data_IF_254453124597
#
_entry.id   IF_254453124597
#
_cell.length_a   1.000
_cell.length_b   1.000
_cell.length_c   1.000
_cell.angle_alpha   90.00
_cell.angle_beta   90.00
_cell.angle_gamma   90.00
#
_symmetry.space_group_name_H-M   'P 1'
#
loop_
_entity.id
_entity.type
_entity.pdbx_description
1 polymer ?
#
# COMPACT_ATOMS: atom_id res chain seq x y z
N UNK A 1 -11.83 27.39 -56.18
CA UNK A 1 -12.11 26.22 -55.83
C UNK A 1 -10.89 25.65 -54.56
N UNK A 2 -10.00 26.16 -54.96
CA UNK A 2 -8.50 25.64 -53.66
C UNK A 2 -8.29 25.83 -52.74
N UNK A 3 -9.34 27.33 -51.96
CA UNK A 3 -9.09 27.81 -51.01
C UNK A 3 -10.16 26.82 -49.83
N UNK A 4 -11.57 26.46 -50.44
CA UNK A 4 -11.81 25.10 -49.34
C UNK A 4 -11.55 23.59 -49.70
N UNK A 5 -10.61 23.88 -50.16
CA UNK A 5 -9.90 22.20 -50.01
C UNK A 5 -8.83 22.38 -48.80
N UNK A 6 -8.02 23.62 -48.64
CA UNK A 6 -6.64 23.93 -48.14
C UNK A 6 -7.51 24.03 -46.62
N UNK A 7 -8.48 24.58 -46.40
CA UNK A 7 -9.34 25.14 -45.03
C UNK A 7 -9.68 23.81 -44.46
N UNK A 8 -9.90 22.82 -45.35
CA UNK A 8 -10.57 21.44 -44.72
C UNK A 8 -8.96 20.49 -44.28
N UNK A 9 -8.10 20.78 -45.31
CA UNK A 9 -6.85 19.96 -45.02
C UNK A 9 -6.65 20.48 -43.54
N UNK A 10 -6.88 21.94 -43.51
CA UNK A 10 -5.88 22.31 -41.97
C UNK A 10 -7.10 22.00 -40.94
N UNK A 11 -7.93 21.66 -40.64
CA UNK A 11 -9.18 21.45 -39.79
C UNK A 11 -8.59 19.76 -39.33
N UNK A 12 -8.61 18.83 -40.65
CA UNK A 12 -7.90 17.96 -40.55
C UNK A 12 -6.78 17.38 -39.37
N UNK A 13 -5.78 18.48 -40.17
CA UNK A 13 -4.02 18.28 -39.63
C UNK A 13 -4.42 18.75 -37.75
N UNK A 14 -5.39 19.76 -37.47
CA UNK A 14 -5.24 19.96 -36.13
C UNK A 14 -6.30 19.09 -35.70
N UNK A 15 -7.47 18.51 -36.07
CA UNK A 15 -7.77 17.33 -35.49
C UNK A 15 -7.41 15.85 -35.01
N UNK A 16 -6.17 15.75 -36.10
CA UNK A 16 -5.09 14.80 -35.92
C UNK A 16 -4.03 14.83 -35.00
N UNK A 17 -3.77 16.34 -34.67
CA UNK A 17 -3.08 17.30 -33.80
C UNK A 17 -3.24 16.48 -32.12
N UNK A 18 -4.41 17.14 -32.42
CA UNK A 18 -5.27 16.85 -31.33
C UNK A 18 -5.65 15.68 -30.80
N UNK A 19 -6.11 14.47 -31.48
CA UNK A 19 -5.90 12.98 -31.46
C UNK A 19 -4.79 12.62 -31.12
N UNK A 20 -3.11 12.88 -31.53
CA UNK A 20 -2.44 12.46 -30.92
C UNK A 20 -1.69 13.10 -29.88
N UNK A 21 -2.04 14.10 -29.20
CA UNK A 21 -1.99 14.42 -27.95
C UNK A 21 -2.67 13.90 -26.91
N UNK A 22 -4.57 13.51 -27.36
CA UNK A 22 -5.03 12.94 -26.82
C UNK A 22 -4.08 11.81 -26.36
N UNK A 23 -4.14 11.09 -27.40
CA UNK A 23 -3.70 9.23 -27.08
C UNK A 23 -2.23 9.44 -26.00
N UNK A 24 -1.84 10.08 -26.37
CA UNK A 24 -0.33 10.34 -25.43
C UNK A 24 -0.67 10.62 -23.96
N UNK A 25 -1.42 11.78 -23.85
CA UNK A 25 -1.64 11.60 -22.40
C UNK A 25 -2.98 10.82 -21.84
N UNK A 26 -3.68 9.87 -22.74
CA UNK A 26 -4.54 8.38 -22.20
C UNK A 26 -3.39 7.38 -21.97
N UNK A 27 -2.10 7.58 -22.61
CA UNK A 27 -0.67 6.34 -22.40
C UNK A 27 0.17 6.80 -21.77
N UNK A 28 0.35 8.06 -21.24
CA UNK A 28 1.13 8.88 -19.62
C UNK A 28 0.22 8.20 -18.03
N UNK A 29 -1.40 8.43 -18.95
CA UNK A 29 -1.99 8.09 -17.40
C UNK A 29 -2.34 6.68 -16.77
N UNK A 30 -2.21 5.78 -18.26
CA UNK A 30 -2.57 4.16 -18.20
C UNK A 30 -1.07 3.83 -17.25
N UNK A 31 0.17 4.21 -17.76
CA UNK A 31 1.16 4.09 -17.11
C UNK A 31 1.37 4.30 -15.52
N UNK A 32 1.18 5.48 -15.40
CA UNK A 32 0.85 6.26 -13.91
C UNK A 32 0.02 5.15 -13.08
N UNK A 33 -1.08 4.97 -13.65
CA UNK A 33 -2.16 4.31 -13.03
C UNK A 33 -1.81 3.00 -12.74
N UNK A 34 -0.84 1.72 -13.42
CA UNK A 34 -0.49 0.63 -13.85
C UNK A 34 0.84 0.88 -12.56
N UNK A 35 1.79 1.79 -12.62
CA UNK A 35 2.63 1.79 -11.39
C UNK A 35 2.12 1.99 -10.00
N UNK A 36 1.03 2.63 -9.81
CA UNK A 36 0.71 2.71 -8.41
C UNK A 36 -0.42 1.69 -8.34
N UNK A 37 -0.73 0.77 -9.19
CA UNK A 37 -1.34 -0.31 -9.01
C UNK A 37 0.00 -1.16 -8.33
N UNK A 38 0.86 -1.30 -9.12
CA UNK A 38 2.31 -2.27 -8.81
C UNK A 38 3.02 -1.78 -7.62
N UNK A 39 2.81 -0.66 -7.06
CA UNK A 39 2.96 -0.08 -5.56
C UNK A 39 2.51 -0.52 -4.41
N UNK A 40 0.54 -0.41 -4.79
CA UNK A 40 -0.43 -1.05 -4.10
C UNK A 40 -0.14 -2.51 -3.52
N UNK A 41 -0.26 -3.34 -4.95
CA UNK A 41 0.43 -4.61 -4.96
C UNK A 41 1.67 -4.80 -3.87
N UNK A 42 2.66 -4.21 -3.81
CA UNK A 42 4.05 -4.19 -2.90
C UNK A 42 3.67 -4.08 -1.84
N UNK A 43 3.07 -2.99 -1.57
CA UNK A 43 3.01 -2.21 -0.19
C UNK A 43 1.83 -3.73 0.39
N UNK A 44 0.93 -4.00 -0.31
CA UNK A 44 -0.31 -5.52 0.38
C UNK A 44 0.89 -6.55 0.66
N UNK A 45 1.73 -6.88 -0.05
CA UNK A 45 2.78 -7.70 -0.16
C UNK A 45 3.64 -7.48 1.05
N UNK A 46 4.24 -6.15 1.29
CA UNK A 46 5.08 -6.17 2.37
C UNK A 46 4.36 -5.98 3.34
N UNK A 47 2.86 -5.73 3.87
CA UNK A 47 2.53 -5.00 5.16
C UNK A 47 2.06 -6.87 5.70
N UNK A 48 2.27 -8.15 4.99
CA UNK A 48 2.68 -9.10 5.33
C UNK A 48 1.58 -9.58 6.89
N UNK A 49 0.50 -8.84 7.50
CA UNK A 49 0.31 -9.35 8.56
C UNK A 49 -0.87 -10.45 7.97
N UNK A 50 -0.58 -11.73 7.41
CA UNK A 50 -1.51 -12.46 7.03
C UNK A 50 -2.73 -12.63 7.83
N UNK A 51 -3.99 -12.39 7.36
CA UNK A 51 -4.98 -12.17 8.19
C UNK A 51 -5.48 -13.79 9.10
N UNK A 52 -4.34 -15.27 8.49
CA UNK A 52 -5.09 -16.69 9.06
C UNK A 52 -3.89 -16.26 10.00
N UNK A 53 -2.75 -15.86 10.00
CA UNK A 53 -1.46 -15.76 11.28
C UNK A 53 -1.90 -14.40 11.98
N UNK A 54 -2.60 -13.56 12.16
CA UNK A 54 -2.86 -12.63 12.79
C UNK A 54 -3.27 -13.39 14.44
N UNK A 55 -3.96 -14.36 14.61
CA UNK A 55 -4.40 -15.03 15.46
C UNK A 55 -3.28 -15.79 16.12
N UNK A 56 -2.55 -16.31 15.33
CA UNK A 56 -1.36 -17.03 15.99
C UNK A 56 -0.39 -16.19 16.57
N UNK A 57 0.41 -14.94 15.74
CA UNK A 57 0.57 -13.78 16.55
C UNK A 57 0.30 -13.12 18.03
N UNK A 58 -0.82 -13.08 17.71
CA UNK A 58 -1.79 -12.65 19.32
C UNK A 58 -1.49 -13.88 20.20
N UNK A 59 -1.61 -15.27 19.53
CA UNK A 59 -1.50 -16.02 20.98
C UNK A 59 -0.46 -16.42 21.47
N UNK A 60 0.80 -15.97 20.42
CA UNK A 60 2.41 -15.94 20.80
C UNK A 60 2.90 -14.66 21.68
N UNK A 61 2.31 -13.48 21.52
CA UNK A 61 2.82 -12.30 22.33
C UNK A 61 1.85 -12.67 23.21
N UNK A 62 0.76 -13.29 23.43
CA UNK A 62 -0.14 -13.35 24.83
C UNK A 62 0.80 -14.40 25.85
N UNK A 63 1.26 -15.40 25.30
CA UNK A 63 2.25 -16.62 26.21
C UNK A 63 3.50 -15.70 26.40
N UNK A 64 4.17 -15.03 25.52
CA UNK A 64 5.47 -14.09 25.81
C UNK A 64 5.27 -13.08 27.17
N UNK A 65 3.46 -12.67 27.12
CA UNK A 65 3.64 -11.82 28.62
C UNK A 65 3.29 -12.22 29.64
N UNK A 66 2.88 -13.88 29.50
CA UNK A 66 2.65 -14.86 30.65
C UNK A 66 3.64 -15.56 31.22
N UNK A 67 4.84 -15.53 30.04
CA UNK A 67 6.21 -15.84 30.79
C UNK A 67 6.68 -14.97 31.43
N UNK A 68 6.51 -13.23 30.87
CA UNK A 68 7.79 -12.41 31.64
C UNK A 68 6.71 -12.27 32.85
N UNK A 69 5.66 -12.29 33.19
CA UNK A 69 5.10 -11.69 34.14
C UNK A 69 5.29 -12.69 35.20
N UNK A 70 5.44 -14.59 34.91
CA UNK A 70 5.96 -15.66 36.04
C UNK A 70 7.26 -14.90 36.25
N UNK A 71 8.48 -14.73 35.38
CA UNK A 71 8.87 -14.30 35.39
C UNK A 71 9.58 -13.13 36.32
N UNK A 72 8.64 -12.24 36.14
CA UNK A 72 8.71 -10.85 37.60
C UNK A 72 8.49 -10.99 39.01
N UNK A 73 7.36 -11.79 39.09
CA UNK A 73 6.50 -12.67 39.87
C UNK A 73 7.93 -13.31 40.52
N UNK A 74 8.35 -14.65 40.14
CA UNK A 74 9.31 -15.35 40.52
C UNK A 74 10.79 -14.32 40.68
N UNK A 75 10.73 -12.74 40.58
CA UNK A 75 12.15 -12.25 40.83
C UNK A 75 11.41 -11.76 41.95
N UNK A 76 10.11 -11.41 42.70
CA UNK A 76 10.02 -10.49 43.37
C UNK A 76 10.27 -11.13 44.86
N UNK A 77 10.82 -11.05 46.29
CA UNK A 77 10.88 -11.58 47.16
C UNK A 77 9.75 -11.90 48.20
N UNK A 78 8.68 -11.87 47.53
CA UNK A 78 7.37 -11.82 48.41
C UNK A 78 7.49 -12.26 50.11
N UNK A 79 8.72 -13.16 50.02
CA UNK A 79 8.54 -13.55 51.69
C UNK A 79 9.23 -12.77 52.45
N UNK A 80 10.30 -11.90 52.09
CA UNK A 80 11.09 -10.71 52.72
C UNK A 80 9.78 -9.30 52.80
N UNK A 81 8.67 -9.70 51.78
CA UNK A 81 7.47 -8.54 51.84
C UNK A 81 6.66 -8.77 52.97
N UNK A 82 6.28 -9.89 53.22
CA UNK A 82 5.15 -10.21 54.08
C UNK A 82 5.82 -10.03 55.43
N UNK A 83 7.03 -10.08 56.07
CA UNK A 83 7.59 -10.32 57.38
C UNK A 83 7.38 -8.04 57.44
N UNK A 84 7.24 -7.51 56.40
CA UNK A 84 7.05 -5.79 57.10
C UNK A 84 5.62 -5.61 57.09
N UNK A 85 4.31 -6.44 57.13
CA UNK A 85 3.43 -6.33 57.09
C UNK A 85 2.29 -6.74 58.79
#
# INVERSE_FOLDING_TARGET
>A
MSTAIDNKLSTLKDGLAKAKDMRYKAELRKDALLKQQDEILEQIRAEQVDPEMLEQEIEKLEREIAQLADEVESLIPWDLIKQQA
#
